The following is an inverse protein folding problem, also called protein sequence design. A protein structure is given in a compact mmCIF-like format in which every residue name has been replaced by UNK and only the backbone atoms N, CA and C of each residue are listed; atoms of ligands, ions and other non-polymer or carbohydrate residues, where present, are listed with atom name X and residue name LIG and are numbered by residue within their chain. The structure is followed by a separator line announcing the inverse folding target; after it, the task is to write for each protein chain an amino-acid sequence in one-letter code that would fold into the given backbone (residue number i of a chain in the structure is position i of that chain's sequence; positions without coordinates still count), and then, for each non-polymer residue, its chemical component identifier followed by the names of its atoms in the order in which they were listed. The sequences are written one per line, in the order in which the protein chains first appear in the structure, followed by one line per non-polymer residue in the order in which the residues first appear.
data_IF_272900189202
#
_entry.id   IF_272900189202
#
_cell.length_a   1.000
_cell.length_b   1.000
_cell.length_c   1.000
_cell.angle_alpha   90.00
_cell.angle_beta   90.00
_cell.angle_gamma   90.00
#
_symmetry.space_group_name_H-M   'P 1'
#
loop_
_entity.id
_entity.type
_entity.pdbx_description
1 polymer ?
#
# COMPACT_ATOMS: atom_id res chain seq x y z
N UNK A 1 -4.58 13.03 14.76
CA UNK A 1 -5.25 11.74 14.36
C UNK A 1 -5.33 10.17 14.76
N UNK A 2 -5.49 9.49 15.82
CA UNK A 2 -5.63 8.16 15.79
C UNK A 2 -6.26 7.46 15.09
N UNK A 3 -5.59 6.79 14.41
CA UNK A 3 -5.61 5.92 13.56
C UNK A 3 -5.95 4.37 14.03
N UNK A 4 -7.15 4.37 14.81
CA UNK A 4 -7.59 2.67 15.37
C UNK A 4 -7.20 1.56 14.02
N UNK A 5 -6.13 1.12 14.21
CA UNK A 5 -5.92 -0.08 13.24
C UNK A 5 -5.44 -1.20 13.81
N UNK A 6 -5.79 -2.24 13.55
CA UNK A 6 -5.02 -3.27 14.55
C UNK A 6 -3.86 -3.70 13.95
N UNK A 7 -3.43 -4.14 14.47
CA UNK A 7 -1.22 -4.17 14.23
C UNK A 7 -1.62 -5.40 12.99
N UNK A 8 -2.08 -6.49 13.15
CA UNK A 8 -2.32 -7.64 12.47
C UNK A 8 -2.54 -7.13 10.47
N UNK A 9 -3.20 -6.83 10.92
CA UNK A 9 -4.13 -5.81 9.60
C UNK A 9 -3.17 -5.14 9.28
N UNK A 10 -2.39 -3.78 9.99
CA UNK A 10 -1.78 -3.11 9.41
C UNK A 10 -0.12 -3.72 9.00
N UNK A 11 -0.07 -4.80 9.06
CA UNK A 11 1.41 -5.53 9.27
C UNK A 11 1.01 -6.19 7.51
N UNK A 12 -0.48 -6.30 7.07
CA UNK A 12 -1.14 -7.17 6.15
C UNK A 12 -0.91 -6.47 5.00
N UNK A 13 -1.70 -5.44 5.16
CA UNK A 13 -2.04 -4.49 3.53
C UNK A 13 -1.27 -2.89 3.99
N UNK A 14 -1.57 -2.19 2.59
CA UNK A 14 -1.22 -1.01 3.17
C UNK A 14 -2.14 -0.29 3.55
N UNK A 15 -2.29 0.77 4.30
CA UNK A 15 -3.62 1.60 4.58
C UNK A 15 -2.86 3.21 4.30
N UNK A 16 -3.84 4.04 3.66
CA UNK A 16 -3.52 5.54 3.43
C UNK A 16 -4.82 6.77 3.58
N UNK A 17 -4.40 7.27 4.63
CA UNK A 17 -5.09 8.33 4.84
C UNK A 17 -5.66 9.41 3.84
N UNK A 18 -6.77 10.17 3.39
CA UNK A 18 -7.10 11.40 2.74
C UNK A 18 -6.66 12.56 3.87
N UNK A 19 -6.04 13.55 3.69
CA UNK A 19 -5.85 14.39 4.78
C UNK A 19 -6.87 15.34 4.39
N UNK A 20 -7.76 15.53 3.20
CA UNK A 20 -8.88 16.89 2.96
C UNK A 20 -10.29 16.20 3.78
N UNK A 21 -10.86 14.67 3.93
CA UNK A 21 -11.72 14.09 4.72
C UNK A 21 -11.18 12.97 5.72
N UNK A 22 -10.50 12.96 5.68
CA UNK A 22 -10.24 11.51 6.61
C UNK A 22 -9.99 10.22 6.66
N UNK A 23 -10.87 10.00 5.22
CA UNK A 23 -11.17 8.78 4.82
C UNK A 23 -9.99 7.79 5.16
N UNK A 24 -10.09 6.79 5.63
CA UNK A 24 -8.82 5.69 5.52
C UNK A 24 -9.40 5.04 4.02
N UNK A 25 -8.50 4.32 2.99
CA UNK A 25 -8.15 3.23 2.25
C UNK A 25 -7.02 1.93 2.31
N UNK A 26 -7.64 1.27 1.92
CA UNK A 26 -6.80 0.26 2.78
C UNK A 26 -6.33 -0.89 1.31
N UNK A 27 -5.16 -1.42 1.10
CA UNK A 27 -4.82 -2.94 0.17
C UNK A 27 -4.83 -2.19 -1.00
N UNK A 28 -5.88 -2.67 -1.83
CA UNK A 28 -5.83 -2.57 -3.72
C UNK A 28 -6.87 -1.04 -3.66
N UNK A 29 -7.45 -0.77 -2.64
CA UNK A 29 -7.93 0.74 -3.22
C UNK A 29 -7.05 1.95 -2.75
N UNK A 30 -6.23 2.12 -1.54
CA UNK A 30 -4.84 2.89 -1.75
C UNK A 30 -3.97 2.58 -3.00
N UNK A 31 -4.21 1.55 -3.49
CA UNK A 31 -2.90 1.59 -5.76
C UNK A 31 -3.98 2.23 -6.74
N UNK A 32 -5.44 2.02 -6.02
CA UNK A 32 -6.60 2.55 -7.17
C UNK A 32 -6.39 4.20 -7.11
N UNK A 33 -6.38 4.94 -5.82
CA UNK A 33 -6.38 6.00 -5.52
C UNK A 33 -5.15 6.96 -5.76
N UNK A 34 -3.76 6.26 -5.55
CA UNK A 34 -2.44 6.97 -6.23
C UNK A 34 -2.73 6.49 -7.55
N UNK A 35 -3.06 5.75 -8.64
CA UNK A 35 -2.95 6.21 -9.93
C UNK A 35 -4.14 6.69 -10.37
N UNK A 36 -5.35 7.20 -9.75
CA UNK A 36 -6.02 8.38 -10.12
C UNK A 36 -5.34 9.66 -10.42
N UNK A 37 -3.99 9.99 -9.48
CA UNK A 37 -3.55 10.88 -9.33
C UNK A 37 -2.56 11.26 -10.32
N UNK A 38 -2.09 9.91 -10.33
CA UNK A 38 -0.63 10.02 -12.11
C UNK A 38 -1.15 9.75 -13.15
N UNK A 39 -1.37 10.63 -14.14
CA UNK A 39 -1.81 10.33 -15.14
C UNK A 39 -1.68 9.38 -15.71
N UNK A 40 -0.10 9.08 -15.77
CA UNK A 40 1.17 7.65 -16.38
C UNK A 40 -0.25 6.17 -16.43
N UNK A 41 -1.06 6.44 -15.15
CA UNK A 41 -1.35 4.93 -14.13
C UNK A 41 -2.85 5.21 -14.58
N UNK A 42 -3.59 5.95 -15.15
CA UNK A 42 -5.00 5.94 -15.74
C UNK A 42 -5.49 5.28 -16.27
N UNK A 43 -4.64 4.60 -17.38
CA UNK A 43 -5.03 2.98 -17.73
C UNK A 43 -5.04 1.82 -17.49
N UNK A 44 -4.27 1.96 -16.19
CA UNK A 44 -4.42 0.52 -15.33
C UNK A 44 -5.84 0.55 -14.46
N UNK A 45 -6.16 2.26 -14.08
CA UNK A 45 -7.61 2.28 -13.46
C UNK A 45 -8.61 1.29 -13.41
N UNK A 46 -8.90 0.94 -14.48
CA UNK A 46 -9.94 -0.07 -14.86
C UNK A 46 -9.90 -1.08 -14.63
N UNK A 47 -8.76 -1.87 -14.81
CA UNK A 47 -7.99 -3.13 -14.53
C UNK A 47 -8.00 -3.27 -13.01
N UNK A 48 -7.75 -2.21 -12.04
CA UNK A 48 -7.29 -2.39 -11.01
C UNK A 48 -8.81 -2.27 -10.44
N UNK A 49 -10.05 -1.64 -11.16
CA UNK A 49 -11.28 -1.76 -10.49
C UNK A 49 -11.86 -3.01 -10.38
N UNK A 50 -11.89 -3.46 -11.65
CA UNK A 50 -12.05 -5.14 -12.16
C UNK A 50 -11.12 -6.14 -11.10
N UNK A 51 -9.89 -5.51 -10.71
CA UNK A 51 -9.93 -6.73 -9.99
C UNK A 51 -9.80 -6.53 -8.34
N UNK A 52 -10.64 -5.42 -8.25
CA UNK A 52 -11.43 -4.98 -6.66
C UNK A 52 -12.93 -5.96 -6.56
N UNK A 53 -13.59 -6.10 -7.88
CA UNK A 53 -14.53 -6.44 -7.99
C UNK A 53 -14.72 -8.25 -7.91
N UNK A 54 -13.64 -8.79 -8.53
CA UNK A 54 -13.22 -10.39 -8.82
C UNK A 54 -12.31 -10.80 -7.60
N UNK A 55 -12.79 -11.97 -6.54
CA UNK A 55 -11.89 -12.70 -5.32
C UNK A 55 -10.23 -12.19 -6.20
N UNK A 56 -9.82 -11.90 -7.26
CA UNK A 56 -8.46 -11.90 -8.47
C UNK A 56 -7.76 -10.54 -7.30
N UNK A 57 -8.61 -9.73 -6.55
CA UNK A 57 -7.95 -8.36 -6.04
C UNK A 57 -6.97 -9.16 -4.93
N UNK A 58 -7.35 -9.75 -4.36
CA UNK A 58 -6.35 -10.44 -3.37
C UNK A 58 -5.20 -11.11 -3.74
N UNK A 59 -5.47 -11.87 -5.22
CA UNK A 59 -4.29 -12.26 -5.75
C UNK A 59 -3.09 -11.21 -6.24
N UNK A 60 -3.58 -10.04 -6.82
CA UNK A 60 -3.05 -9.17 -7.57
C UNK A 60 -2.37 -7.98 -6.59
N UNK A 61 -2.92 -7.65 -5.20
CA UNK A 61 -2.44 -7.44 -3.89
C UNK A 61 -1.49 -8.52 -3.58
N UNK A 62 -1.45 -9.47 -3.43
CA UNK A 62 -0.95 -10.38 -2.50
C UNK A 62 0.82 -10.19 -3.75
N UNK A 63 0.65 -10.27 -4.85
CA UNK A 63 1.29 -9.71 -5.58
C UNK A 63 2.85 -8.70 -5.87
N UNK A 64 1.97 -7.68 -5.64
CA UNK A 64 2.24 -6.00 -4.83
C UNK A 64 2.61 -6.68 -3.88
N UNK A 65 2.20 -6.79 -2.51
CA UNK A 65 2.75 -7.02 -1.44
C UNK A 65 3.63 -7.79 -1.20
N UNK A 66 4.10 -8.70 -2.45
CA UNK A 66 5.23 -9.85 -2.01
C UNK A 66 6.90 -8.75 -2.64
N UNK A 67 6.45 -8.17 -3.48
CA UNK A 67 7.39 -7.19 -4.07
C UNK A 67 8.01 -6.18 -3.01
N UNK A 68 6.90 -5.43 -2.07
CA UNK A 68 7.22 -4.55 -1.12
C UNK A 68 8.55 -4.65 -0.44
N UNK A 69 9.11 -3.15 -0.20
CA UNK A 69 10.60 -3.28 0.91
C UNK A 69 10.14 -2.74 2.30
N UNK A 70 9.56 -3.63 3.34
CA UNK A 70 9.29 -3.12 4.51
C UNK A 70 10.11 -2.28 5.05
N UNK A 71 9.94 -1.33 5.54
CA UNK A 71 11.13 -0.45 6.80
C UNK A 71 11.55 -0.78 7.64
N UNK A 72 12.28 -1.87 8.37
CA UNK A 72 11.83 -2.12 9.74
C UNK A 72 11.47 -1.50 10.93
N UNK A 73 10.93 -2.04 12.15
CA UNK A 73 10.86 -0.95 13.09
C UNK A 73 12.07 -0.34 13.77
N UNK A 74 12.18 1.26 14.27
CA UNK A 74 13.17 1.51 14.68
C UNK A 74 14.19 1.98 13.82
N UNK A 75 13.91 1.94 12.20
CA UNK A 75 15.13 2.11 11.11
C UNK A 75 14.02 3.84 11.05
N UNK A 76 13.35 4.46 11.15
CA UNK A 76 13.58 5.61 11.05
C UNK A 76 13.18 6.82 12.12
N UNK A 77 14.42 7.93 11.95
CA UNK A 77 14.52 9.03 12.75
C UNK A 77 13.29 10.18 11.91
N UNK A 78 13.00 11.26 12.70
CA UNK A 78 11.84 11.96 12.15
C UNK A 78 12.03 12.70 11.16
N UNK A 79 13.48 12.67 10.44
CA UNK A 79 14.14 13.67 9.29
C UNK A 79 14.11 12.51 8.46
N UNK A 80 14.03 10.79 8.32
CA UNK A 80 14.46 9.90 7.32
C UNK A 80 14.19 8.27 7.71
N UNK A 81 13.80 7.80 7.12
CA UNK A 81 13.93 6.12 6.91
C UNK A 81 14.65 5.24 6.22
N UNK A 82 16.12 4.55 7.00
CA UNK A 82 17.02 4.04 6.75
C UNK A 82 16.64 2.69 6.09
N UNK A 83 16.34 2.50 4.43
CA UNK A 83 16.32 1.31 4.00
C UNK A 83 17.70 0.24 4.08
N UNK A 84 17.90 -0.50 4.81
CA UNK A 84 18.80 -1.51 4.43
C UNK A 84 18.73 -2.14 3.09
N UNK A 85 18.94 -2.35 2.52
CA UNK A 85 18.49 -3.07 1.07
C UNK A 85 19.92 -4.36 1.38
N UNK A 86 19.01 -5.47 2.00
CA UNK A 86 20.03 -6.51 2.57
C UNK A 86 19.14 -7.30 1.44
N UNK A 87 20.69 -7.43 0.62
CA UNK A 87 20.43 -8.50 -0.56
C UNK A 87 20.10 -9.84 -0.20
N UNK A 88 18.53 -9.82 -0.48
CA UNK A 88 18.27 -11.69 -0.02
C UNK A 88 19.06 -12.58 -1.07
N UNK A 89 20.23 -12.80 -0.86
CA UNK A 89 20.79 -14.02 -1.70
C UNK A 89 21.08 -14.83 -0.58
N UNK A 90 20.40 -15.56 0.08
CA UNK A 90 20.64 -16.79 0.44
C UNK A 90 19.05 -17.67 0.69
#
# INVERSE_FOLDING_TARGET
MEINIDIEELNKYIHAVNSGNGKVYKGIDVVIEVSKRIPQYWFLVPFLYLSKFTRIGNLVYSIIAKNRKIVPVNKCTDESCTIDIYNHNK
#
